data_IF_072242111554
#
_entry.id   IF_072242111554
#
_cell.length_a   1.000
_cell.length_b   1.000
_cell.length_c   1.000
_cell.angle_alpha   90.00
_cell.angle_beta   90.00
_cell.angle_gamma   90.00
#
_symmetry.space_group_name_H-M   'P 1'
#
loop_
_entity.id
_entity.type
_entity.pdbx_description
1 polymer ?
#
# COMPACT_ATOMS: atom_id res chain seq x y z
N UNK A 1 -47.41 -45.20 -70.12
CA UNK A 1 -47.22 -44.08 -70.35
C UNK A 1 -46.43 -43.21 -69.36
N UNK A 2 -45.36 -43.20 -68.96
CA UNK A 2 -44.17 -42.36 -68.34
C UNK A 2 -43.85 -43.12 -66.71
N UNK A 3 -43.12 -43.68 -66.83
CA UNK A 3 -41.32 -43.15 -66.68
C UNK A 3 -41.12 -43.45 -65.34
N UNK A 4 -40.20 -43.73 -64.51
CA UNK A 4 -39.09 -43.41 -63.51
C UNK A 4 -39.39 -42.98 -62.47
N UNK A 5 -39.05 -43.65 -61.30
CA UNK A 5 -37.63 -44.32 -60.91
C UNK A 5 -37.38 -44.23 -59.38
N UNK A 6 -37.10 -45.32 -58.51
CA UNK A 6 -36.23 -45.60 -57.73
C UNK A 6 -36.54 -44.37 -56.71
N UNK A 7 -36.23 -44.69 -55.61
CA UNK A 7 -34.83 -45.94 -54.80
C UNK A 7 -35.07 -45.91 -53.33
N UNK A 8 -34.41 -46.56 -52.46
CA UNK A 8 -34.49 -46.91 -51.18
C UNK A 8 -34.05 -46.12 -50.33
N UNK A 9 -34.34 -46.01 -49.03
CA UNK A 9 -33.17 -44.90 -48.24
C UNK A 9 -33.85 -46.21 -47.05
N UNK A 10 -32.42 -46.41 -46.31
CA UNK A 10 -32.46 -47.39 -45.53
C UNK A 10 -32.04 -46.47 -44.31
N UNK A 11 -32.85 -46.81 -43.35
CA UNK A 11 -33.29 -46.12 -42.02
C UNK A 11 -31.53 -46.95 -41.18
N UNK A 12 -30.40 -46.01 -41.46
CA UNK A 12 -29.00 -46.16 -40.47
C UNK A 12 -29.39 -45.84 -39.24
N UNK A 13 -29.62 -46.35 -37.99
CA UNK A 13 -29.46 -46.21 -36.80
C UNK A 13 -28.09 -45.29 -36.04
N UNK A 14 -27.53 -44.03 -36.58
CA UNK A 14 -26.74 -43.59 -35.78
C UNK A 14 -26.60 -43.65 -34.28
N UNK A 15 -25.92 -44.63 -33.89
CA UNK A 15 -25.29 -43.94 -32.49
C UNK A 15 -24.79 -43.07 -32.54
N UNK A 16 -25.42 -41.90 -32.13
CA UNK A 16 -24.31 -41.07 -31.69
C UNK A 16 -23.88 -40.73 -30.06
N UNK A 17 -23.06 -41.15 -29.91
CA UNK A 17 -21.84 -40.53 -28.59
C UNK A 17 -21.61 -39.40 -28.38
N UNK A 18 -22.51 -39.15 -27.57
CA UNK A 18 -22.20 -37.20 -27.32
C UNK A 18 -21.07 -37.32 -26.45
N UNK A 19 -19.87 -37.26 -26.82
CA UNK A 19 -18.73 -36.73 -25.95
C UNK A 19 -19.24 -35.36 -25.69
N UNK A 20 -19.76 -34.72 -24.39
CA UNK A 20 -19.49 -33.90 -23.77
C UNK A 20 -17.93 -33.46 -23.46
N UNK A 21 -17.29 -32.79 -24.37
CA UNK A 21 -15.95 -31.92 -23.74
C UNK A 21 -16.83 -30.53 -22.92
N UNK A 22 -16.55 -31.40 -21.57
CA UNK A 22 -16.67 -30.35 -20.58
C UNK A 22 -15.16 -29.29 -20.87
N UNK A 23 -15.51 -28.62 -21.27
CA UNK A 23 -14.83 -27.64 -21.45
C UNK A 23 -14.28 -26.61 -19.70
N UNK A 24 -12.83 -27.48 -19.39
CA UNK A 24 -12.72 -27.12 -17.94
C UNK A 24 -12.42 -25.13 -17.77
N UNK A 25 -13.47 -24.66 -17.25
CA UNK A 25 -13.45 -23.08 -17.05
C UNK A 25 -11.76 -22.79 -16.39
N UNK A 26 -11.05 -22.01 -17.32
CA UNK A 26 -9.58 -21.94 -16.50
C UNK A 26 -10.02 -20.82 -15.37
N UNK A 27 -9.53 -21.35 -14.12
CA UNK A 27 -9.43 -20.82 -12.87
C UNK A 27 -9.32 -19.49 -13.21
N UNK A 28 -10.49 -18.84 -12.34
CA UNK A 28 -10.37 -17.11 -12.28
C UNK A 28 -8.48 -16.74 -11.98
N UNK A 29 -7.93 -15.87 -12.71
CA UNK A 29 -6.81 -15.00 -12.66
C UNK A 29 -7.28 -14.11 -11.90
N UNK A 30 -6.65 -14.66 -10.63
CA UNK A 30 -6.82 -13.18 -9.71
C UNK A 30 -6.31 -12.31 -10.50
N UNK A 31 -7.21 -10.99 -10.43
CA UNK A 31 -6.90 -9.16 -11.34
C UNK A 31 -5.72 -9.15 -10.72
N UNK A 32 -4.99 -8.81 -11.33
CA UNK A 32 -3.53 -8.15 -11.04
C UNK A 32 -3.47 -6.35 -10.30
N UNK A 33 -3.04 -6.59 -9.34
CA UNK A 33 -3.00 -5.34 -8.82
C UNK A 33 -2.56 -4.09 -10.22
N UNK A 34 -3.35 -3.06 -9.77
CA UNK A 34 -2.82 -1.85 -10.73
C UNK A 34 -1.99 -0.87 -9.85
N UNK A 35 -0.58 -1.24 -10.18
CA UNK A 35 0.74 -0.42 -9.47
C UNK A 35 -0.09 1.46 -9.87
N UNK A 36 -0.21 1.37 -11.00
CA UNK A 36 -0.09 3.02 -11.37
C UNK A 36 -1.30 3.47 -10.73
N UNK A 37 -2.06 2.90 -10.76
CA UNK A 37 -3.39 3.52 -9.99
C UNK A 37 -3.17 4.10 -9.02
N UNK A 38 -2.29 2.66 -8.13
CA UNK A 38 -2.35 2.83 -6.65
C UNK A 38 -1.23 4.05 -6.55
N UNK A 39 -0.39 4.17 -7.55
CA UNK A 39 0.53 5.46 -6.86
C UNK A 39 0.01 6.62 -6.94
N UNK A 40 -0.65 7.06 -8.08
CA UNK A 40 -1.73 7.99 -8.35
C UNK A 40 -2.48 8.38 -7.01
N UNK A 41 -3.60 7.31 -6.48
CA UNK A 41 -3.89 7.58 -5.17
C UNK A 41 -3.14 8.18 -4.20
N UNK A 42 -2.34 6.95 -4.13
CA UNK A 42 -1.36 7.67 -3.00
C UNK A 42 -0.76 8.76 -3.08
N UNK A 43 -0.54 9.28 -3.94
CA UNK A 43 0.21 11.04 -4.27
C UNK A 43 -0.87 12.03 -3.40
N UNK A 44 -2.25 11.53 -3.78
CA UNK A 44 -3.67 12.50 -3.86
C UNK A 44 -3.76 12.43 -1.89
N UNK A 45 -3.68 11.02 -1.70
CA UNK A 45 -3.94 10.56 0.04
C UNK A 45 -3.02 11.58 0.80
N UNK A 46 -1.59 11.15 0.15
CA UNK A 46 -0.14 12.04 0.90
C UNK A 46 -0.61 13.46 0.95
N UNK A 47 -1.17 14.23 0.00
CA UNK A 47 -1.39 15.84 -0.14
C UNK A 47 -3.05 15.88 0.57
N UNK A 48 -3.75 15.14 0.52
CA UNK A 48 -4.73 15.18 1.54
C UNK A 48 -4.67 15.48 3.10
N UNK A 49 -3.70 14.22 3.90
CA UNK A 49 -3.10 13.86 4.68
C UNK A 49 -2.21 15.40 5.71
N UNK A 50 -1.75 15.78 4.34
CA UNK A 50 -0.46 16.44 4.31
C UNK A 50 -1.51 18.32 5.26
N UNK A 51 -2.16 18.56 4.49
CA UNK A 51 -3.51 19.75 4.52
C UNK A 51 -4.06 19.26 5.84
N UNK A 52 -4.84 17.57 6.07
CA UNK A 52 -5.36 17.73 7.41
C UNK A 52 -4.51 17.50 8.55
N UNK A 53 -3.33 17.26 8.57
CA UNK A 53 -2.23 17.48 9.63
C UNK A 53 -1.60 19.01 9.56
N UNK A 54 -1.87 19.82 8.47
CA UNK A 54 -1.61 20.98 9.29
C UNK A 54 -3.14 22.13 9.30
N UNK A 55 -3.91 21.63 9.29
CA UNK A 55 -5.37 22.40 9.78
C UNK A 55 -5.40 21.53 11.68
N UNK A 56 -4.86 20.95 11.98
CA UNK A 56 -4.39 20.44 13.89
C UNK A 56 -3.71 21.93 14.37
N UNK A 57 -4.96 21.96 15.27
CA UNK A 57 -4.71 22.68 16.73
C UNK A 57 -4.31 22.11 17.18
N UNK A 58 -2.93 21.48 17.42
CA UNK A 58 -2.61 21.06 18.61
C UNK A 58 -2.04 22.05 19.46
N UNK A 59 -1.97 23.38 19.40
CA UNK A 59 -1.81 24.11 20.37
C UNK A 59 -2.87 24.32 21.33
N UNK A 60 -3.99 24.12 20.41
CA UNK A 60 -5.67 24.45 21.42
C UNK A 60 -6.15 23.12 22.04
N UNK A 61 -5.32 21.96 21.37
CA UNK A 61 -6.15 21.28 22.79
C UNK A 61 -5.64 21.35 23.91
N UNK A 62 -7.10 20.66 24.57
CA UNK A 62 -7.83 21.15 26.09
C UNK A 62 -7.03 19.95 26.94
N UNK A 63 -7.89 20.14 28.00
CA UNK A 63 -7.20 19.17 29.39
C UNK A 63 -7.01 17.56 28.82
N UNK A 64 -7.45 17.81 27.68
CA UNK A 64 -7.43 16.00 26.90
C UNK A 64 -6.56 15.70 27.00
N UNK A 65 -5.45 16.38 27.31
CA UNK A 65 -3.91 16.29 27.26
C UNK A 65 -3.42 15.19 28.09
N UNK A 66 -4.17 15.09 30.03
CA UNK A 66 -3.62 14.20 30.84
C UNK A 66 -4.22 13.41 30.90
N UNK A 67 -5.43 12.83 30.15
CA UNK A 67 -6.05 12.24 29.66
C UNK A 67 -5.08 11.15 29.00
N UNK A 68 -4.76 11.60 27.65
CA UNK A 68 -4.42 10.90 26.64
C UNK A 68 -2.78 10.62 27.31
N UNK A 69 -1.67 11.23 27.80
CA UNK A 69 -1.11 11.04 28.85
C UNK A 69 -1.45 9.61 29.59
N UNK A 70 -2.28 9.80 30.11
CA UNK A 70 -2.57 8.86 31.02
C UNK A 70 -3.11 7.11 30.52
N UNK A 71 -3.48 7.27 29.43
CA UNK A 71 -2.93 6.13 28.06
C UNK A 71 -1.72 5.59 27.52
N UNK A 72 -0.89 5.82 28.42
CA UNK A 72 0.12 6.17 27.13
C UNK A 72 0.64 7.24 25.94
N UNK A 73 0.04 7.95 26.30
CA UNK A 73 0.12 8.90 24.61
C UNK A 73 1.25 9.95 25.25
N UNK A 74 2.05 10.52 24.32
CA UNK A 74 3.11 11.62 24.41
C UNK A 74 2.96 12.81 24.71
N UNK A 75 4.28 13.84 25.38
CA UNK A 75 3.80 15.04 25.41
C UNK A 75 3.22 15.90 24.52
N UNK A 76 2.94 17.13 24.33
CA UNK A 76 2.18 17.78 23.26
C UNK A 76 3.27 18.02 22.51
N UNK A 77 4.29 18.59 22.54
CA UNK A 77 5.84 18.93 22.00
C UNK A 77 5.79 17.92 21.24
N UNK A 78 6.09 16.97 21.70
CA UNK A 78 6.31 15.52 20.96
C UNK A 78 5.41 15.13 19.76
N UNK A 79 3.56 15.78 20.25
CA UNK A 79 2.84 15.46 18.60
C UNK A 79 3.61 16.83 17.92
N UNK A 80 3.31 17.64 18.14
CA UNK A 80 3.70 18.71 17.39
C UNK A 80 5.40 19.09 16.52
N UNK A 81 6.12 17.97 17.09
CA UNK A 81 7.50 17.57 16.46
C UNK A 81 7.08 16.84 15.30
N UNK A 82 6.15 15.45 15.51
CA UNK A 82 5.65 14.30 15.13
C UNK A 82 4.82 14.85 14.16
N UNK A 83 3.71 15.47 14.04
CA UNK A 83 3.16 16.45 12.94
C UNK A 83 4.17 17.18 11.67
N UNK A 84 4.82 17.86 12.34
CA UNK A 84 5.85 18.54 11.40
C UNK A 84 7.04 17.57 10.27
N UNK A 85 7.22 16.56 11.47
CA UNK A 85 8.08 15.40 10.65
C UNK A 85 7.45 14.81 9.62
N UNK A 86 5.98 14.02 9.99
CA UNK A 86 5.39 13.76 9.19
C UNK A 86 4.79 14.72 7.62
N UNK A 87 4.67 16.39 7.99
CA UNK A 87 4.28 16.69 7.19
C UNK A 87 5.62 17.14 6.02
N UNK A 88 6.74 16.79 6.58
CA UNK A 88 8.09 17.07 5.65
C UNK A 88 8.04 16.00 4.87
N UNK A 89 7.67 14.78 5.50
CA UNK A 89 7.90 12.89 4.69
C UNK A 89 6.84 13.18 3.72
N UNK A 90 5.90 13.27 4.04
CA UNK A 90 4.41 13.38 2.91
C UNK A 90 4.82 14.66 1.96
N UNK A 91 5.52 15.69 2.20
CA UNK A 91 5.92 16.50 0.61
C UNK A 91 6.89 15.94 0.08
N UNK A 92 8.22 15.82 0.62
CA UNK A 92 9.27 15.50 0.20
C UNK A 92 9.96 13.90 -0.46
N UNK A 93 8.92 13.13 0.87
CA UNK A 93 9.75 11.57 0.98
C UNK A 93 9.09 10.85 -0.03
N UNK A 94 7.28 11.20 0.55
CA UNK A 94 6.89 9.92 -0.72
C UNK A 94 6.69 10.39 -2.07
N UNK A 95 6.65 11.71 -2.62
CA UNK A 95 6.96 12.08 -4.04
C UNK A 95 8.15 11.35 -4.75
N UNK A 96 9.18 11.42 -3.82
CA UNK A 96 10.13 10.84 -4.04
C UNK A 96 10.41 9.18 -4.36
N UNK A 97 10.29 8.63 -3.60
CA UNK A 97 9.88 7.18 -3.55
C UNK A 97 9.07 6.49 -4.33
N UNK A 98 7.42 7.38 -4.48
CA UNK A 98 6.52 7.45 -5.68
C UNK A 98 7.66 7.22 -7.16
N UNK A 99 7.90 8.27 -7.66
CA UNK A 99 8.78 8.32 -8.30
C UNK A 99 10.31 7.45 -8.82
N UNK A 100 10.64 6.90 -7.37
CA UNK A 100 11.74 5.41 -7.90
C UNK A 100 11.29 4.12 -7.98
N UNK A 101 10.15 4.00 -7.72
CA UNK A 101 8.66 2.74 -7.81
C UNK A 101 8.63 3.11 -9.17
N UNK A 102 8.50 4.43 -9.92
CA UNK A 102 7.83 4.57 -11.42
C UNK A 102 9.58 4.14 -11.94
N UNK A 103 10.76 5.06 -11.90
CA UNK A 103 11.33 4.79 -12.51
C UNK A 103 12.12 3.38 -12.44
N UNK A 104 11.95 2.66 -11.53
CA UNK A 104 12.73 1.45 -11.64
C UNK A 104 11.04 0.26 -12.33
N UNK A 105 10.19 0.52 -12.93
CA UNK A 105 8.93 0.20 -13.56
C UNK A 105 8.38 -1.18 -12.54
N UNK A 106 7.74 -0.62 -11.41
CA UNK A 106 7.30 -1.28 -10.14
C UNK A 106 8.41 -2.50 -9.78
N UNK A 107 9.80 -2.45 -9.96
CA UNK A 107 10.44 -3.57 -9.02
C UNK A 107 10.39 -3.79 -7.77
N UNK A 108 10.12 -5.21 -7.47
CA UNK A 108 10.06 -5.75 -6.01
C UNK A 108 10.64 -4.89 -5.05
N UNK A 109 11.86 -4.81 -4.91
CA UNK A 109 12.82 -3.99 -3.92
C UNK A 109 12.10 -2.34 -3.76
N UNK A 110 12.04 -1.65 -5.10
CA UNK A 110 11.41 -0.23 -4.70
C UNK A 110 10.20 -0.33 -4.62
N UNK A 111 8.96 -0.86 -4.87
CA UNK A 111 8.04 -1.18 -4.45
C UNK A 111 7.43 -1.93 -2.71
N UNK A 112 8.68 -2.74 -2.44
CA UNK A 112 8.73 -3.03 -0.79
C UNK A 112 9.30 -2.10 0.11
N UNK A 113 10.07 -1.36 -0.39
CA UNK A 113 10.90 0.30 0.24
C UNK A 113 9.51 1.15 0.43
N UNK A 114 9.08 1.04 -0.55
CA UNK A 114 7.60 2.54 -0.72
C UNK A 114 6.55 1.64 0.18
N UNK A 115 6.30 0.70 0.23
CA UNK A 115 5.37 -0.02 1.02
C UNK A 115 5.94 0.03 3.19
N UNK A 116 7.01 -0.15 3.30
CA UNK A 116 7.55 0.00 4.57
C UNK A 116 7.83 0.93 4.88
N UNK A 117 8.58 2.11 3.82
CA UNK A 117 8.25 3.67 4.31
C UNK A 117 6.78 4.34 4.31
N UNK A 118 5.44 3.73 4.16
CA UNK A 118 4.20 3.97 3.64
C UNK A 118 3.72 3.51 5.26
N UNK A 119 4.22 2.12 5.86
CA UNK A 119 4.10 1.82 6.90
C UNK A 119 3.97 2.63 8.40
N UNK A 120 5.09 3.59 8.03
CA UNK A 120 5.88 4.11 9.44
C UNK A 120 4.60 5.38 9.08
N UNK A 121 4.07 6.20 7.86
CA UNK A 121 3.46 6.97 7.45
C UNK A 121 2.31 6.83 8.05
N UNK A 122 1.60 5.51 8.23
CA UNK A 122 0.56 5.53 8.46
C UNK A 122 0.46 5.19 10.29
N UNK A 123 1.51 4.77 10.59
CA UNK A 123 1.35 4.55 12.49
C UNK A 123 1.54 5.59 13.25
N UNK A 124 2.08 6.77 12.17
CA UNK A 124 2.21 8.13 12.96
C UNK A 124 0.78 9.72 12.62
N UNK A 125 0.28 9.13 11.57
CA UNK A 125 -0.83 9.54 11.01
C UNK A 125 -1.49 9.30 12.04
N UNK A 126 -2.06 7.16 12.02
CA UNK A 126 -2.87 6.77 13.19
C UNK A 126 -2.51 7.35 14.81
N UNK A 127 -1.59 7.44 15.06
CA UNK A 127 -1.82 8.27 16.28
C UNK A 127 -1.90 9.40 16.61
N UNK A 128 -1.79 10.39 15.52
CA UNK A 128 -2.18 11.47 15.31
C UNK A 128 -3.72 12.01 15.18
N UNK A 129 -4.16 11.01 14.43
CA UNK A 129 -5.83 10.26 14.69
C UNK A 129 -6.31 10.10 15.59
N UNK A 130 -5.53 9.08 16.81
CA UNK A 130 -6.08 9.35 18.28
C UNK A 130 -5.95 10.10 19.25
N UNK A 131 -5.13 11.04 18.79
CA UNK A 131 -4.52 12.23 19.84
C UNK A 131 -5.84 13.03 19.98
N UNK A 132 -5.87 13.26 17.96
CA UNK A 132 -7.17 14.38 17.80
C UNK A 132 -8.51 13.87 18.17
N UNK A 133 -8.99 12.76 18.07
CA UNK A 133 -10.09 12.16 18.35
C UNK A 133 -9.96 12.33 20.21
N UNK A 134 -9.39 12.22 21.30
CA UNK A 134 -9.37 12.38 22.60
C UNK A 134 -9.00 14.01 23.07
N UNK A 135 -8.15 15.04 22.20
CA UNK A 135 -8.24 16.18 22.19
C UNK A 135 -8.74 17.37 21.41
N UNK A 136 -8.45 17.07 20.50
CA UNK A 136 -9.09 17.90 19.16
C UNK A 136 -10.65 17.97 18.92
N UNK A 137 -11.30 18.86 17.90
CA UNK A 137 -12.44 18.14 17.92
C UNK A 137 -12.62 17.88 16.41
N UNK A 138 -14.09 17.36 16.22
CA UNK A 138 -14.90 16.48 14.95
C UNK A 138 -14.07 17.12 13.56
N UNK A 139 -13.59 18.03 13.68
CA UNK A 139 -13.00 18.87 12.37
C UNK A 139 -11.78 18.39 12.17
N UNK A 140 -10.95 18.21 13.48
CA UNK A 140 -9.43 17.85 13.33
C UNK A 140 -9.65 16.21 13.32
N UNK A 141 -10.23 15.17 14.19
CA UNK A 141 -10.32 14.15 14.00
C UNK A 141 -10.42 13.52 12.64
N UNK A 142 -11.71 13.72 12.38
CA UNK A 142 -12.69 12.78 11.25
C UNK A 142 -11.83 12.71 10.34
N UNK A 143 -11.01 13.80 9.58
CA UNK A 143 -10.43 14.00 8.59
C UNK A 143 -9.70 13.32 8.37
N UNK A 144 -8.30 13.47 9.48
CA UNK A 144 -7.64 12.34 9.83
C UNK A 144 -7.87 10.68 9.83
N UNK A 145 -9.12 10.56 10.45
CA UNK A 145 -9.07 9.00 10.25
C UNK A 145 -9.34 8.10 9.34
N UNK A 146 -10.38 8.99 8.39
CA UNK A 146 -10.48 8.83 6.71
C UNK A 146 -9.06 8.56 5.79
N UNK A 147 -8.46 9.36 5.85
CA UNK A 147 -6.63 9.22 5.58
C UNK A 147 -6.14 8.28 6.54
N UNK A 148 -6.31 7.35 7.41
CA UNK A 148 -5.56 6.77 7.99
C UNK A 148 -6.17 5.00 7.39
N UNK A 149 -7.43 5.31 6.89
CA UNK A 149 -8.23 4.14 6.18
C UNK A 149 -8.24 4.04 4.88
N UNK A 150 -7.94 5.49 4.21
CA UNK A 150 -7.21 5.27 2.69
C UNK A 150 -5.63 4.65 2.85
N UNK A 151 -4.81 5.49 3.41
CA UNK A 151 -3.39 4.86 3.97
C UNK A 151 -3.88 3.51 4.23
N UNK A 152 -4.25 2.65 5.27
CA UNK A 152 -4.60 1.13 5.34
C UNK A 152 -4.69 0.35 3.84
N UNK A 153 -5.76 0.96 3.31
CA UNK A 153 -6.03 0.79 1.69
C UNK A 153 -4.95 0.38 0.87
N UNK A 154 -4.36 1.72 0.78
CA UNK A 154 -2.93 1.90 -0.14
C UNK A 154 -1.42 0.86 0.30
N UNK A 155 -1.61 0.35 1.92
CA UNK A 155 -0.61 -0.78 2.19
C UNK A 155 -1.20 -1.97 1.60
N UNK A 156 -2.54 -2.22 1.57
CA UNK A 156 -2.89 -3.38 1.35
C UNK A 156 -2.66 -3.59 -0.52
N UNK A 157 -2.89 -2.70 -0.88
CA UNK A 157 -2.71 -2.86 -2.44
C UNK A 157 -1.40 -3.16 -2.75
N UNK A 158 -0.36 -2.52 -2.25
CA UNK A 158 1.00 -2.79 -2.29
C UNK A 158 1.52 -3.77 -2.09
N UNK A 159 1.27 -4.09 -0.49
CA UNK A 159 0.94 -5.81 -0.37
C UNK A 159 0.42 -6.68 -1.29
N UNK A 160 -0.65 -6.71 -1.82
CA UNK A 160 -0.74 -7.51 -3.06
C UNK A 160 -0.24 -7.23 -4.46
N UNK A 161 0.43 -6.22 -4.62
CA UNK A 161 1.41 -5.45 -5.86
C UNK A 161 2.29 -6.92 -5.55
N UNK A 162 3.04 -6.75 -3.98
CA UNK A 162 4.70 -7.15 -4.00
C UNK A 162 4.28 -9.01 -3.81
N UNK A 163 3.24 -9.31 -3.29
CA UNK A 163 2.88 -10.37 -3.56
C UNK A 163 3.24 -11.29 -4.56
N UNK A 164 1.67 -10.54 -5.65
CA UNK A 164 1.91 -11.18 -7.11
C UNK A 164 3.19 -11.14 -7.69
N UNK A 165 3.83 -10.04 -7.68
CA UNK A 165 5.49 -9.95 -8.18
C UNK A 165 5.93 -10.99 -7.76
N UNK A 166 6.59 -11.27 -6.26
CA UNK A 166 6.96 -12.37 -5.74
C UNK A 166 6.71 -14.05 -6.43
N UNK A 167 5.68 -13.85 -6.74
CA UNK A 167 5.17 -15.48 -6.99
C UNK A 167 5.10 -15.82 -8.55
N UNK A 168 5.40 -14.36 -9.33
CA UNK A 168 5.80 -14.56 -10.68
C UNK A 168 7.36 -14.80 -10.89
N UNK A 169 8.08 -14.35 -9.92
CA UNK A 169 9.03 -14.44 -10.07
C UNK A 169 9.71 -16.10 -9.92
N UNK A 170 9.06 -16.35 -8.77
CA UNK A 170 9.06 -17.63 -8.25
C UNK A 170 8.88 -18.73 -9.53
N UNK A 171 7.49 -18.38 -9.68
CA UNK A 171 7.22 -19.31 -11.25
C UNK A 171 8.60 -18.87 -12.44
N UNK A 172 9.34 -18.35 -12.54
CA UNK A 172 10.30 -18.20 -13.21
C UNK A 172 11.51 -18.57 -13.29
N UNK A 173 11.25 -19.50 -12.02
CA UNK A 173 12.35 -20.38 -11.37
C UNK A 173 13.87 -19.62 -10.96
N UNK A 174 14.06 -18.27 -11.66
CA UNK A 174 14.75 -17.23 -11.26
C UNK A 174 15.15 -16.74 -9.97
N UNK A 175 15.18 -17.50 -8.61
CA UNK A 175 15.37 -16.72 -7.57
C UNK A 175 16.70 -16.54 -7.36
N UNK A 176 17.20 -15.04 -7.77
CA UNK A 176 18.15 -14.00 -7.05
C UNK A 176 19.12 -14.77 -6.33
N UNK A 177 20.58 -14.73 -6.04
CA UNK A 177 21.32 -15.25 -5.06
C UNK A 177 21.06 -14.68 -3.88
N UNK A 178 20.78 -15.17 -2.35
CA UNK A 178 20.10 -14.22 -1.25
C UNK A 178 22.00 -13.96 -0.85
N UNK A 179 22.92 -13.96 -1.55
CA UNK A 179 24.41 -13.99 -1.25
C UNK A 179 25.19 -13.23 -1.87
N UNK A 180 24.49 -12.47 -3.01
CA UNK A 180 25.46 -11.00 -3.94
C UNK A 180 25.56 -9.98 -2.77
N UNK A 181 26.92 -9.66 -2.42
CA UNK A 181 27.48 -8.31 -1.95
C UNK A 181 26.56 -7.39 -2.34
N UNK A 182 25.78 -6.29 -1.82
CA UNK A 182 24.96 -5.22 -2.33
C UNK A 182 26.43 -4.33 -3.46
N UNK A 183 26.39 -4.59 -4.45
CA UNK A 183 26.71 -3.40 -5.30
C UNK A 183 26.07 -1.75 -4.70
N UNK A 184 27.36 -1.52 -4.29
CA UNK A 184 27.33 0.10 -3.65
C UNK A 184 27.55 0.99 -5.30
N UNK A 185 26.09 1.07 -5.70
CA UNK A 185 26.57 2.65 -6.48
C UNK A 185 26.20 3.84 -6.06
N UNK A 186 27.90 4.64 -5.73
CA UNK A 186 27.47 5.80 -5.35
C UNK A 186 26.64 6.88 -6.00
N UNK A 187 25.29 6.53 -4.99
CA UNK A 187 24.51 7.79 -5.88
C UNK A 187 23.46 7.90 -4.95
N UNK A 188 23.59 9.66 -4.29
CA UNK A 188 22.42 10.35 -3.28
C UNK A 188 21.53 9.26 -2.68
N UNK A 189 22.38 9.30 -1.48
CA UNK A 189 21.84 8.42 0.03
C UNK A 189 19.89 8.46 0.13
N UNK A 190 19.55 7.59 0.15
CA UNK A 190 18.12 7.29 -0.33
C UNK A 190 17.34 8.01 0.55
N UNK A 191 16.51 9.11 0.56
CA UNK A 191 15.28 9.33 1.45
C UNK A 191 14.52 8.57 2.21
N UNK A 192 14.77 7.93 3.27
CA UNK A 192 14.08 7.04 4.49
C UNK A 192 13.04 8.16 4.90
N UNK A 193 12.28 7.36 4.87
CA UNK A 193 11.06 8.18 6.02
C UNK A 193 11.53 7.82 7.42
N UNK A 194 11.84 8.65 7.91
CA UNK A 194 12.52 8.87 9.51
C UNK A 194 11.45 9.99 10.12
N UNK A 195 10.44 9.89 10.87
CA UNK A 195 9.80 10.33 12.07
C UNK A 195 10.36 10.17 12.85
N UNK A 196 11.40 11.11 13.74
CA UNK A 196 12.10 11.71 14.86
C UNK A 196 10.90 11.76 16.10
N UNK A 197 10.87 10.51 16.71
CA UNK A 197 10.04 10.31 18.11
C UNK A 197 11.34 10.73 19.09
N UNK A 198 10.36 11.64 20.16
CA UNK A 198 11.32 12.41 20.72
C UNK A 198 11.74 11.55 22.30
N UNK A 199 10.79 10.39 22.42
CA UNK A 199 11.07 9.53 22.93
C UNK A 199 11.82 8.41 23.02
N UNK A 200 12.28 7.86 21.65
CA UNK A 200 13.37 7.37 21.32
C UNK A 200 14.66 7.49 21.66
N UNK A 201 14.78 8.90 22.58
CA UNK A 201 16.76 8.91 22.86
C UNK A 201 17.02 7.75 23.66
N UNK A 202 17.56 6.56 22.87
CA UNK A 202 18.56 5.67 23.33
C UNK A 202 19.67 6.46 24.40
N UNK A 203 19.03 5.99 25.61
CA UNK A 203 20.40 6.25 26.80
C UNK A 203 21.72 5.92 26.24
N UNK A 204 22.33 6.92 26.24
CA UNK A 204 24.13 6.48 26.26
C UNK A 204 24.35 6.01 27.70
N UNK A 205 25.13 4.66 27.28
CA UNK A 205 25.59 3.88 28.28
C UNK A 205 27.06 4.56 28.01
N UNK A 206 26.90 5.96 29.59
CA UNK A 206 28.28 6.28 29.68
C UNK A 206 29.36 5.02 30.28
N UNK A 207 30.67 5.08 29.41
CA UNK A 207 31.52 4.41 30.21
C UNK A 207 32.25 4.57 31.40
#
# INVERSE_FOLDING_TARGET
MRISTAAAAVCFVCLGLFTMQAAAAAPPQAARTDLNTTLTELQRVASATNADIANLRIDKWGAGWKVWKGRGGQKKEDMEHVAATLQKNLTNAIPSLIHDVQAAHGSLSSTFKLYHDLDVVFEYVSRLAEAAEVNGKKEEYQPLSDDVVALESLRGKLSSYIEQAAASLESTGKLPPMNATAATTPGQLPKKIVVDDPASKKTKKKP
#
